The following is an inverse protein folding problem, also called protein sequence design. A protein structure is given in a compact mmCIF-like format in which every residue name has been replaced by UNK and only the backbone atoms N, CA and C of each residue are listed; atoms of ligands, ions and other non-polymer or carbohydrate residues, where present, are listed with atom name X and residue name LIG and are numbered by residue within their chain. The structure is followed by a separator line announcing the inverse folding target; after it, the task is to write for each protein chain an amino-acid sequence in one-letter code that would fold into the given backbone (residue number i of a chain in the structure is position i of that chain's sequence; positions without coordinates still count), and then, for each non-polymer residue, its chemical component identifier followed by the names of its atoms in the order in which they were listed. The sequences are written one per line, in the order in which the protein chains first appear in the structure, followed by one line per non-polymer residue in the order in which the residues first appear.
data_IF_493647323591
#
_entry.id   IF_493647323591
#
_cell.length_a   1.000
_cell.length_b   1.000
_cell.length_c   1.000
_cell.angle_alpha   90.00
_cell.angle_beta   90.00
_cell.angle_gamma   90.00
#
_symmetry.space_group_name_H-M   'P 1'
#
loop_
_entity.id
_entity.type
_entity.pdbx_description
1 polymer ?
#
# COMPACT_ATOMS: atom_id res chain seq x y z
N UNK A 1 -19.73 6.08 -3.97
CA UNK A 1 -19.44 6.21 -2.81
C UNK A 1 -18.12 6.23 -2.63
N UNK A 2 -17.93 7.50 -1.39
CA UNK A 2 -16.64 7.80 -0.79
C UNK A 2 -15.92 6.91 0.47
N UNK A 3 -15.43 6.08 0.11
CA UNK A 3 -14.64 4.73 1.66
C UNK A 3 -14.24 6.35 2.17
N UNK A 4 -14.36 6.50 3.37
CA UNK A 4 -12.99 6.93 4.68
C UNK A 4 -11.92 6.34 4.50
N UNK A 5 -10.82 6.98 4.26
CA UNK A 5 -9.39 5.98 4.47
C UNK A 5 -8.95 5.72 5.88
N UNK A 6 -9.36 6.59 6.81
CA UNK A 6 -9.05 6.90 8.12
C UNK A 6 -9.30 5.04 8.75
N UNK A 7 -9.96 4.44 8.53
CA UNK A 7 -10.90 3.08 8.60
C UNK A 7 -9.36 2.05 8.50
N UNK A 8 -8.34 2.26 7.53
CA UNK A 8 -7.40 1.58 7.46
C UNK A 8 -5.83 2.03 8.05
N UNK A 9 -5.67 2.99 8.26
CA UNK A 9 -5.02 3.65 9.95
C UNK A 9 -5.04 2.88 10.60
N UNK A 10 -5.80 2.87 11.22
CA UNK A 10 -6.58 2.03 12.69
C UNK A 10 -6.29 1.16 12.92
N UNK A 11 -6.54 0.22 11.25
CA UNK A 11 -5.72 -1.48 11.87
C UNK A 11 -4.31 -1.78 11.30
N UNK A 12 -3.52 -0.56 10.43
CA UNK A 12 -2.67 -0.59 10.05
C UNK A 12 -1.38 -0.86 11.22
N UNK A 13 -0.45 -1.43 11.06
CA UNK A 13 0.36 -2.01 12.01
C UNK A 13 1.70 -0.69 11.84
N UNK A 14 2.02 -0.59 10.95
CA UNK A 14 3.10 0.73 10.50
C UNK A 14 2.11 2.16 10.23
N UNK A 15 3.22 3.25 11.06
CA UNK A 15 2.50 4.53 10.95
C UNK A 15 2.90 5.44 9.07
N UNK A 16 2.07 4.42 8.75
CA UNK A 16 2.11 5.16 7.00
C UNK A 16 0.32 5.07 6.75
N UNK A 17 0.41 6.40 5.50
CA UNK A 17 -0.87 6.38 5.21
C UNK A 17 -1.05 5.12 4.49
N UNK A 18 -1.93 4.36 4.98
CA UNK A 18 -2.42 3.06 3.77
C UNK A 18 -3.17 3.30 2.75
N UNK A 19 -4.34 4.37 2.93
CA UNK A 19 -5.21 4.18 1.46
C UNK A 19 -4.13 5.26 0.40
N UNK A 20 -3.32 6.27 0.77
CA UNK A 20 -2.89 7.20 -0.14
C UNK A 20 -1.45 6.33 -0.75
N UNK A 21 -1.02 5.35 0.22
CA UNK A 21 -0.07 4.49 -0.91
C UNK A 21 -0.20 3.37 -1.60
N UNK A 22 -1.83 2.25 -1.01
CA UNK A 22 -2.20 1.50 -1.89
C UNK A 22 -2.98 2.62 -3.01
N UNK A 23 -3.17 3.96 -3.10
CA UNK A 23 -3.56 4.63 -4.26
C UNK A 23 -2.52 5.22 -5.37
N UNK A 24 -0.90 5.39 -4.56
CA UNK A 24 0.11 5.44 -5.75
C UNK A 24 0.50 4.96 -5.91
N UNK A 25 0.61 3.15 -5.65
CA UNK A 25 1.32 2.06 -6.32
C UNK A 25 0.34 1.83 -7.70
N UNK A 26 -1.33 2.01 -7.33
CA UNK A 26 -2.13 1.81 -8.47
C UNK A 26 -1.96 2.55 -9.65
N UNK A 27 -1.33 3.77 -9.33
CA UNK A 27 -0.55 4.92 -10.28
C UNK A 27 0.12 4.64 -10.52
N UNK A 28 1.15 3.60 -10.30
CA UNK A 28 2.71 3.82 -10.55
C UNK A 28 3.46 5.10 -10.45
N UNK A 29 2.71 6.02 -9.06
CA UNK A 29 3.60 6.59 -8.99
C UNK A 29 4.40 6.51 -7.55
N UNK A 30 5.49 6.05 -8.05
CA UNK A 30 6.70 5.80 -7.08
C UNK A 30 7.73 6.69 -6.17
N UNK A 31 7.63 7.95 -7.38
CA UNK A 31 8.19 8.81 -6.26
C UNK A 31 7.08 8.62 -5.10
N UNK A 32 6.15 9.54 -5.17
CA UNK A 32 4.88 9.35 -4.36
C UNK A 32 5.11 8.33 -3.44
N UNK A 33 4.98 7.23 -3.87
CA UNK A 33 4.95 6.03 -3.22
C UNK A 33 6.19 5.47 -1.70
N UNK A 34 7.12 6.49 -2.60
CA UNK A 34 8.84 6.52 -1.03
C UNK A 34 8.17 7.08 -0.38
N UNK A 35 7.40 8.41 -0.59
CA UNK A 35 7.80 9.23 0.43
C UNK A 35 6.09 9.18 1.37
N UNK A 36 5.61 8.09 0.83
CA UNK A 36 4.17 7.54 2.00
C UNK A 36 4.96 6.28 2.55
N UNK A 37 6.18 5.61 2.37
CA UNK A 37 6.86 4.78 3.02
C UNK A 37 6.99 2.94 2.50
N UNK A 38 6.73 3.20 1.15
CA UNK A 38 6.95 1.69 0.37
C UNK A 38 7.75 1.07 1.11
N UNK A 39 9.45 1.55 1.69
CA UNK A 39 10.30 0.95 1.55
C UNK A 39 10.26 0.35 3.16
N UNK A 40 9.13 0.83 3.76
CA UNK A 40 9.06 0.71 5.25
C UNK A 40 8.13 0.08 5.88
N UNK A 41 7.72 -1.03 4.92
CA UNK A 41 6.75 -2.01 4.81
C UNK A 41 6.59 -3.42 4.22
N UNK A 42 6.31 -4.36 4.28
CA UNK A 42 5.75 -5.23 3.58
C UNK A 42 4.41 -5.64 3.12
N UNK A 43 3.96 -6.47 2.26
CA UNK A 43 2.71 -6.85 1.25
C UNK A 43 1.82 -7.94 2.88
N UNK A 44 3.03 -8.92 3.81
CA UNK A 44 1.87 -9.34 5.28
C UNK A 44 1.28 -7.97 5.61
N UNK A 45 2.05 -6.54 5.89
CA UNK A 45 1.42 -5.82 6.65
C UNK A 45 0.04 -4.94 6.10
N UNK A 46 -0.33 -5.18 5.14
CA UNK A 46 -1.72 -4.94 4.76
C UNK A 46 -2.67 -6.15 4.53
N UNK A 47 -2.52 -6.94 5.54
CA UNK A 47 -2.97 -8.34 5.87
C UNK A 47 -4.30 -7.51 6.62
N UNK A 48 -4.52 -7.11 7.68
CA UNK A 48 -5.55 -5.87 8.39
C UNK A 48 -6.28 -5.51 7.76
N UNK A 49 -5.80 -4.51 6.87
CA UNK A 49 -6.21 -3.35 6.54
C UNK A 49 -7.31 -4.31 5.19
N UNK A 50 -6.61 -4.74 4.17
CA UNK A 50 -7.30 -5.79 3.50
C UNK A 50 -9.02 -6.35 3.72
N UNK A 51 -8.46 -7.38 5.40
CA UNK A 51 -9.66 -8.10 5.82
C UNK A 51 -10.92 -7.08 5.92
N UNK A 52 -10.70 -6.09 6.30
CA UNK A 52 -11.67 -4.66 6.68
C UNK A 52 -12.22 -4.21 5.35
N UNK A 53 -11.43 -3.91 4.52
CA UNK A 53 -11.59 -3.40 3.14
C UNK A 53 -13.15 -3.58 2.20
N UNK A 54 -14.20 -2.89 2.80
CA UNK A 54 -15.75 -3.07 2.42
C UNK A 54 -15.57 -3.71 0.53
N UNK A 55 -14.55 -2.83 -0.43
CA UNK A 55 -14.11 -2.84 -1.79
C UNK A 55 -13.69 -4.22 -2.34
N UNK A 56 -12.49 -4.91 -0.99
CA UNK A 56 -12.05 -6.38 -1.07
C UNK A 56 -10.98 -6.30 -1.86
N UNK A 57 -10.01 -4.69 -2.00
CA UNK A 57 -9.42 -4.38 -2.43
C UNK A 57 -7.97 -5.84 -2.50
N UNK A 58 -7.55 -6.27 -3.37
CA UNK A 58 -5.89 -7.25 -2.61
C UNK A 58 -4.94 -6.22 -2.44
N UNK A 59 -5.11 -5.44 -1.12
CA UNK A 59 -3.66 -4.54 -0.72
C UNK A 59 -2.19 -5.42 -0.79
N UNK A 60 -2.47 -6.35 -0.09
CA UNK A 60 -0.52 -7.30 -0.46
C UNK A 60 -0.47 -7.54 -1.65
N UNK A 61 -1.14 -8.22 -2.40
CA UNK A 61 -0.99 -8.28 -4.05
C UNK A 61 -0.55 -6.70 -4.41
N UNK A 62 -0.54 -6.21 -4.16
CA UNK A 62 -1.08 -4.64 -4.75
C UNK A 62 0.65 -4.30 -4.03
N UNK A 63 0.90 -4.41 -2.74
CA UNK A 63 2.13 -4.16 -2.18
C UNK A 63 3.39 -4.98 -3.03
N UNK A 64 3.57 -5.96 -2.81
CA UNK A 64 4.24 -7.33 -3.59
C UNK A 64 4.81 -6.84 -4.96
N UNK A 65 3.79 -7.11 -5.41
CA UNK A 65 3.99 -6.68 -7.35
C UNK A 65 5.19 -5.10 -7.14
N UNK A 66 4.51 -3.78 -7.00
CA UNK A 66 4.80 -2.17 -7.10
C UNK A 66 6.25 -2.67 -6.39
N UNK A 67 6.98 -3.33 -5.45
CA UNK A 67 8.13 -3.70 -4.44
C UNK A 67 8.72 -4.54 -5.58
N UNK A 68 8.66 -5.51 -6.57
CA UNK A 68 9.19 -6.66 -6.94
C UNK A 68 9.46 -5.81 -8.54
N UNK A 69 8.68 -4.77 -8.84
CA UNK A 69 8.80 -3.92 -9.78
C UNK A 69 10.21 -2.98 -9.67
N UNK A 70 9.31 -2.08 -8.26
CA UNK A 70 10.96 -0.98 -8.22
C UNK A 70 11.89 -2.10 -8.01
N UNK A 71 12.32 -2.75 -7.66
CA UNK A 71 13.65 -3.65 -7.22
C UNK A 71 13.88 -3.60 -8.69
N UNK A 72 13.45 -4.19 -9.56
CA UNK A 72 14.08 -4.83 -11.06
C UNK A 72 14.24 -3.47 -11.57
N UNK A 73 13.18 -2.49 -11.75
CA UNK A 73 13.43 -1.40 -12.66
C UNK A 73 14.83 -0.21 -11.60
N UNK A 74 15.00 -0.09 -10.12
CA UNK A 74 15.43 1.00 -9.80
C UNK A 74 16.72 0.43 -9.11
N UNK A 75 16.80 -0.97 -8.65
CA UNK A 75 17.88 -1.41 -7.98
C UNK A 75 18.66 -2.17 -8.32
N UNK A 76 18.34 -2.91 -9.75
CA UNK A 76 19.24 -3.44 -10.87
C UNK A 76 20.20 -2.80 -11.75
#
# INVERSE_FOLDING_TARGET
AFVDGSYYDRVMPMRIPTMPLIKALLAEDFEKALSLGLLEVDAEDFALPAFICPSKIAMPEIVKRAQQFYAEQYLA
#
